data_IF_441222514365
#
_entry.id   IF_441222514365
#
_cell.length_a   1.000
_cell.length_b   1.000
_cell.length_c   1.000
_cell.angle_alpha   90.00
_cell.angle_beta   90.00
_cell.angle_gamma   90.00
#
_symmetry.space_group_name_H-M   'P 1'
#
loop_
_entity.id
_entity.type
_entity.pdbx_description
1 polymer ?
#
# COMPACT_ATOMS: atom_id res chain seq x y z
N UNK A 1 -7.87 -3.31 -3.04
CA UNK A 1 -6.90 -3.46 -1.89
C UNK A 1 -5.75 -3.90 -2.45
N UNK A 2 -4.67 -2.93 -1.83
CA UNK A 2 -3.04 -3.47 -2.36
C UNK A 2 -2.37 -3.27 -0.83
N UNK A 3 -1.91 -4.49 -0.81
CA UNK A 3 -0.71 -4.38 0.65
C UNK A 3 0.84 -4.29 -0.09
N UNK A 4 1.45 -3.73 0.43
CA UNK A 4 3.13 -3.15 0.25
C UNK A 4 3.87 -4.07 1.13
N UNK A 5 4.05 -5.61 1.16
CA UNK A 5 5.39 -6.17 1.87
C UNK A 5 6.53 -6.01 1.87
N UNK A 6 7.26 -5.64 2.69
CA UNK A 6 8.99 -5.49 2.63
C UNK A 6 9.61 -6.51 3.10
N UNK A 7 10.27 -7.17 2.70
CA UNK A 7 11.38 -8.43 2.97
C UNK A 7 12.63 -8.42 2.75
N UNK A 8 13.53 -8.05 3.58
CA UNK A 8 15.20 -7.95 3.22
C UNK A 8 15.50 -9.32 2.60
N UNK A 9 16.44 -9.40 1.38
CA UNK A 9 16.70 -10.06 0.72
C UNK A 9 18.40 -9.33 0.08
N UNK A 10 19.31 -10.48 -0.51
CA UNK A 10 20.21 -10.02 -0.81
C UNK A 10 19.78 -9.30 -2.78
N UNK A 11 19.04 -8.99 -2.85
CA UNK A 11 18.79 -8.71 -4.59
C UNK A 11 17.43 -7.98 -4.61
N UNK A 12 17.60 -6.44 -5.04
CA UNK A 12 16.47 -5.65 -5.15
C UNK A 12 15.22 -6.03 -6.52
N UNK A 13 16.02 -6.56 -7.57
CA UNK A 13 15.33 -7.06 -8.69
C UNK A 13 13.95 -7.98 -8.48
N UNK A 14 14.23 -8.62 -7.50
CA UNK A 14 13.39 -10.13 -6.76
C UNK A 14 12.33 -9.09 -6.15
N UNK A 15 11.15 -8.34 -6.61
CA UNK A 15 10.18 -7.75 -6.34
C UNK A 15 9.17 -9.09 -6.62
N UNK A 16 8.03 -9.20 -6.33
CA UNK A 16 6.91 -10.10 -6.64
C UNK A 16 5.57 -9.86 -6.36
N UNK A 17 4.80 -9.64 -7.71
CA UNK A 17 3.52 -9.61 -7.25
C UNK A 17 2.77 -10.92 -7.16
N UNK A 18 1.92 -10.53 -5.83
CA UNK A 18 1.34 -11.89 -5.38
C UNK A 18 0.03 -11.88 -5.40
N UNK A 19 -0.84 -13.06 -6.21
CA UNK A 19 -2.12 -12.75 -6.10
C UNK A 19 -2.94 -13.30 -4.93
N UNK A 20 -3.09 -12.63 -3.95
CA UNK A 20 -2.70 -13.57 -2.71
C UNK A 20 -2.42 -12.21 -1.76
N UNK A 21 -2.17 -12.49 -0.21
CA UNK A 21 -1.71 -11.91 0.64
C UNK A 21 -0.74 -12.37 1.44
N UNK A 22 0.48 -11.53 1.96
CA UNK A 22 1.75 -12.06 2.18
C UNK A 22 1.28 -11.68 3.93
N UNK A 23 1.78 -12.79 4.82
CA UNK A 23 1.80 -12.59 6.35
C UNK A 23 3.17 -12.11 7.24
N UNK A 24 3.47 -11.63 7.62
CA UNK A 24 4.69 -11.24 8.86
C UNK A 24 5.16 -12.55 9.23
N UNK A 25 3.79 -13.43 9.59
CA UNK A 25 4.15 -14.02 10.81
C UNK A 25 3.89 -15.54 10.30
N UNK A 26 4.82 -16.69 10.80
CA UNK A 26 4.37 -18.18 10.60
C UNK A 26 3.80 -18.87 11.70
N UNK A 27 3.47 -20.09 11.91
CA UNK A 27 3.06 -21.10 12.54
C UNK A 27 4.35 -21.34 13.49
N UNK A 28 3.81 -20.99 15.13
CA UNK A 28 4.64 -21.11 16.15
C UNK A 28 5.47 -22.57 16.20
N UNK A 29 3.80 -23.39 15.98
CA UNK A 29 4.30 -25.03 16.58
C UNK A 29 5.36 -25.73 15.34
N UNK A 30 6.02 -26.54 16.00
CA UNK A 30 7.56 -27.11 14.72
C UNK A 30 6.75 -27.99 14.11
N UNK A 31 5.47 -28.61 14.67
CA UNK A 31 5.10 -29.91 13.92
C UNK A 31 3.53 -29.44 13.18
N UNK A 32 3.37 -27.90 13.05
CA UNK A 32 2.14 -27.53 11.68
C UNK A 32 2.82 -27.33 10.67
N UNK A 33 1.63 -27.88 9.12
CA UNK A 33 1.94 -28.37 8.48
C UNK A 33 2.68 -26.57 7.63
N UNK A 34 3.86 -26.79 7.10
CA UNK A 34 4.63 -25.65 6.22
C UNK A 34 3.95 -25.34 4.54
N UNK A 35 3.62 -26.39 3.80
CA UNK A 35 2.99 -26.20 2.80
C UNK A 35 1.33 -26.48 2.69
N UNK A 36 0.63 -25.95 2.58
CA UNK A 36 -0.85 -26.44 2.09
C UNK A 36 -1.36 -26.38 1.13
N UNK A 37 -1.80 -26.86 0.17
CA UNK A 37 -2.89 -26.77 -1.02
C UNK A 37 -3.88 -27.00 -0.59
N UNK A 38 -5.34 -26.89 -1.53
CA UNK A 38 -6.13 -26.62 -1.42
C UNK A 38 -6.74 -25.86 0.05
N UNK A 39 -6.82 -24.88 0.73
CA UNK A 39 -6.35 -24.70 1.64
C UNK A 39 -8.19 -23.92 2.37
N UNK A 40 -8.78 -24.42 2.94
CA UNK A 40 -9.74 -23.31 3.78
C UNK A 40 -9.32 -22.17 4.51
N UNK A 41 -9.73 -21.33 4.60
CA UNK A 41 -8.83 -20.01 5.26
C UNK A 41 -10.19 -19.63 6.42
N UNK A 42 -9.56 -20.17 7.82
CA UNK A 42 -11.24 -19.38 8.87
C UNK A 42 -10.12 -18.31 9.51
N UNK A 43 -10.85 -17.39 9.44
CA UNK A 43 -10.38 -15.49 9.91
C UNK A 43 -11.61 -15.46 11.02
N UNK A 44 -10.42 -15.64 12.19
CA UNK A 44 -11.37 -15.29 13.22
C UNK A 44 -10.73 -13.89 14.26
N UNK A 45 -11.18 -13.48 15.43
CA UNK A 45 -11.51 -12.55 16.23
C UNK A 45 -11.20 -12.69 17.43
N UNK A 46 -10.98 -14.38 17.67
CA UNK A 46 -11.49 -15.52 19.01
C UNK A 46 -10.34 -15.48 19.88
N UNK A 47 -10.22 -14.75 21.29
CA UNK A 47 -9.24 -15.17 21.76
C UNK A 47 -8.80 -16.78 22.22
N UNK A 48 -8.19 -17.44 21.62
CA UNK A 48 -7.52 -18.57 22.40
C UNK A 48 -6.69 -18.77 22.99
N UNK A 49 -6.63 -17.95 23.73
CA UNK A 49 -5.41 -17.82 25.25
C UNK A 49 -6.15 -17.31 26.01
N UNK A 50 -5.13 -17.72 27.50
CA UNK A 50 -6.12 -17.60 28.72
C UNK A 50 -5.82 -15.32 29.17
N UNK A 51 -7.06 -15.28 28.47
CA UNK A 51 -6.86 -13.66 28.76
C UNK A 51 -7.58 -13.52 30.36
N UNK A 52 -6.82 -12.60 31.25
CA UNK A 52 -7.40 -12.06 32.34
C UNK A 52 -8.68 -11.27 32.08
N UNK A 53 -9.61 -10.99 32.97
CA UNK A 53 -10.83 -10.62 33.12
C UNK A 53 -10.98 -9.19 33.04
N UNK A 54 -11.79 -8.10 32.31
CA UNK A 54 -11.21 -7.08 32.18
C UNK A 54 -12.12 -5.98 33.51
N UNK A 55 -12.88 -7.12 34.32
CA UNK A 55 -13.26 -6.62 35.38
C UNK A 55 -12.18 -7.43 36.50
N UNK A 56 -11.68 -6.56 37.26
CA UNK A 56 -11.25 -7.60 38.80
C UNK A 56 -11.60 -8.79 39.01
N UNK A 57 -11.56 -10.00 38.83
CA UNK A 57 -12.13 -10.98 39.39
C UNK A 57 -11.23 -11.66 39.78
N UNK A 58 -10.96 -11.91 41.40
CA UNK A 58 -10.12 -12.31 42.47
C UNK A 58 -10.73 -14.04 42.54
N UNK A 59 -10.18 -14.74 42.50
CA UNK A 59 -11.08 -16.09 42.73
C UNK A 59 -10.17 -16.72 43.73
N UNK A 60 -10.94 -16.60 44.94
CA UNK A 60 -10.42 -17.31 45.91
C UNK A 60 -10.89 -18.60 46.54
N UNK A 61 -9.83 -19.23 46.65
CA UNK A 61 -9.98 -20.76 46.77
C UNK A 61 -9.18 -20.88 48.40
N UNK A 62 -9.48 -21.77 49.18
CA UNK A 62 -9.47 -22.48 50.42
C UNK A 62 -8.46 -23.32 50.54
N UNK A 63 -8.46 -24.47 49.19
CA UNK A 63 -7.66 -25.69 49.47
C UNK A 63 -6.98 -26.12 48.20
N UNK A 64 -6.10 -26.85 47.79
CA UNK A 64 -5.19 -27.07 46.95
C UNK A 64 -6.46 -27.82 45.72
N UNK A 65 -7.15 -28.38 45.88
CA UNK A 65 -7.97 -28.96 44.91
C UNK A 65 -8.80 -28.08 44.47
N UNK A 66 -9.44 -27.04 45.08
CA UNK A 66 -10.36 -26.20 44.12
C UNK A 66 -9.32 -25.72 43.31
N UNK A 67 -8.04 -25.11 43.48
CA UNK A 67 -7.28 -24.20 42.97
C UNK A 67 -6.84 -25.35 41.34
N UNK A 68 -6.66 -26.51 41.78
CA UNK A 68 -6.62 -27.16 40.56
C UNK A 68 -7.91 -27.68 39.72
N UNK A 69 -9.16 -27.83 40.38
CA UNK A 69 -10.02 -27.39 39.42
C UNK A 69 -10.71 -26.12 38.43
N UNK A 70 -10.52 -25.01 39.50
CA UNK A 70 -10.12 -23.83 38.57
C UNK A 70 -9.42 -23.95 37.40
N UNK A 71 -8.48 -23.93 37.30
CA UNK A 71 -7.04 -23.85 36.42
C UNK A 71 -7.89 -24.77 35.69
N UNK A 72 -8.73 -25.91 35.64
CA UNK A 72 -8.83 -27.45 34.62
C UNK A 72 -10.04 -26.37 33.93
N UNK A 73 -11.01 -26.02 34.55
CA UNK A 73 -12.40 -24.82 34.06
C UNK A 73 -12.25 -24.12 33.41
N UNK A 74 -11.08 -23.28 32.98
CA UNK A 74 -10.15 -22.54 32.19
C UNK A 74 -9.71 -23.02 31.01
N UNK A 75 -9.00 -24.36 31.31
CA UNK A 75 -8.46 -24.97 30.13
C UNK A 75 -9.15 -25.38 29.51
N UNK A 76 -10.50 -26.07 29.95
CA UNK A 76 -11.78 -26.42 29.39
C UNK A 76 -12.48 -25.54 28.31
N UNK A 77 -12.64 -24.00 29.12
CA UNK A 77 -13.30 -23.43 28.30
C UNK A 77 -12.86 -23.14 26.57
N UNK A 78 -10.80 -22.81 26.98
CA UNK A 78 -10.50 -22.66 25.39
C UNK A 78 -10.40 -23.83 24.95
N UNK A 79 -10.18 -25.04 25.29
CA UNK A 79 -9.95 -26.09 24.73
C UNK A 79 -11.51 -26.67 23.86
N UNK A 80 -12.45 -26.34 24.39
CA UNK A 80 -13.85 -26.79 23.93
C UNK A 80 -14.37 -25.32 22.84
N UNK A 81 -13.25 -24.57 23.00
CA UNK A 81 -13.58 -23.43 21.32
C UNK A 81 -12.70 -23.82 20.36
N UNK A 82 -11.20 -24.31 20.67
CA UNK A 82 -10.01 -25.07 19.79
C UNK A 82 -10.87 -26.67 19.07
N UNK A 83 -11.79 -27.25 20.22
CA UNK A 83 -12.91 -28.35 19.26
C UNK A 83 -13.55 -28.04 18.59
N UNK A 84 -14.20 -26.86 18.59
CA UNK A 84 -15.09 -26.28 17.58
C UNK A 84 -14.57 -26.35 16.48
N UNK A 85 -13.87 -25.52 16.44
CA UNK A 85 -12.54 -25.47 15.17
C UNK A 85 -12.11 -26.69 14.16
N UNK A 86 -11.09 -27.34 15.29
CA UNK A 86 -11.15 -28.93 14.70
C UNK A 86 -12.88 -29.54 14.15
N UNK A 87 -13.69 -29.58 14.72
CA UNK A 87 -15.32 -30.24 14.49
C UNK A 87 -15.55 -29.89 13.23
N UNK A 88 -15.38 -28.30 12.82
CA UNK A 88 -15.82 -28.06 11.81
C UNK A 88 -14.82 -28.17 11.09
N UNK A 89 -13.19 -28.45 11.02
CA UNK A 89 -12.44 -28.93 10.03
C UNK A 89 -12.57 -30.36 9.77
N UNK A 90 -13.10 -30.89 10.62
CA UNK A 90 -13.47 -32.50 10.15
C UNK A 90 -14.56 -32.49 9.08
N UNK A 91 -15.75 -31.80 9.37
CA UNK A 91 -17.02 -31.24 8.96
C UNK A 91 -16.49 -30.84 7.59
N UNK A 92 -15.56 -30.14 7.25
CA UNK A 92 -15.50 -29.89 5.33
C UNK A 92 -14.20 -30.04 4.83
N UNK A 93 -13.28 -30.86 5.57
CA UNK A 93 -11.97 -31.57 5.04
C UNK A 93 -12.55 -33.30 5.28
N UNK A 94 -13.55 -33.75 5.70
CA UNK A 94 -13.86 -35.09 5.88
C UNK A 94 -15.29 -35.53 4.46
N UNK A 95 -15.63 -34.43 3.66
CA UNK A 95 -16.28 -34.73 2.93
C UNK A 95 -15.71 -35.54 2.02
N UNK A 96 -16.52 -36.44 1.36
CA UNK A 96 -15.94 -37.75 0.45
C UNK A 96 -15.86 -36.55 -0.97
N UNK A 97 -14.23 -36.62 -1.72
CA UNK A 97 -13.98 -35.83 -2.69
C UNK A 97 -13.22 -34.43 -1.85
N UNK A 98 -13.12 -34.41 -0.88
CA UNK A 98 -11.94 -33.30 -0.39
C UNK A 98 -11.11 -33.75 0.86
N UNK A 99 -10.51 -35.05 0.16
CA UNK A 99 -9.44 -35.81 1.18
C UNK A 99 -8.22 -35.08 1.54
N UNK A 100 -7.65 -33.74 0.24
CA UNK A 100 -6.49 -33.31 -0.10
C UNK A 100 -6.32 -31.39 0.42
N UNK A 101 -7.93 -31.58 1.04
CA UNK A 101 -8.19 -30.20 1.20
C UNK A 101 -7.54 -30.16 3.15
N UNK A 102 -7.08 -28.65 2.40
CA UNK A 102 -5.66 -28.32 3.84
C UNK A 102 -6.92 -26.72 4.34
N UNK A 103 -6.41 -27.18 5.98
CA UNK A 103 -7.08 -25.64 7.15
C UNK A 103 -6.15 -25.14 7.66
N UNK A 104 -6.66 -23.86 7.24
CA UNK A 104 -5.94 -22.39 7.66
C UNK A 104 -6.55 -21.86 8.81
N UNK A 105 -6.06 -21.66 9.97
CA UNK A 105 -6.76 -20.69 10.76
C UNK A 105 -5.87 -19.61 11.33
N UNK A 106 -6.29 -18.11 11.06
CA UNK A 106 -5.95 -16.98 11.10
C UNK A 106 -6.31 -16.04 11.87
N UNK A 107 -5.83 -16.07 13.41
CA UNK A 107 -6.64 -15.24 14.33
C UNK A 107 -5.95 -13.91 14.16
N UNK A 108 -6.87 -13.47 14.79
CA UNK A 108 -6.26 -11.98 15.08
C UNK A 108 -6.04 -11.58 16.52
N UNK A 109 -6.15 -12.16 17.43
CA UNK A 109 -5.77 -12.48 19.13
C UNK A 109 -4.63 -14.35 18.99
N UNK A 110 -4.69 -13.91 19.83
CA UNK A 110 -3.48 -14.97 20.83
C UNK A 110 -4.16 -16.46 20.68
N UNK A 111 -2.93 -17.27 20.42
CA UNK A 111 -3.00 -18.84 20.63
C UNK A 111 -1.97 -19.34 21.72
N UNK A 112 -2.67 -19.71 22.36
CA UNK A 112 -2.01 -19.90 23.47
C UNK A 112 -0.76 -21.65 23.29
N UNK A 113 0.29 -21.96 23.46
CA UNK A 113 0.53 -23.18 23.49
C UNK A 113 0.06 -24.77 23.42
N UNK A 114 -0.94 -24.90 24.75
CA UNK A 114 -1.66 -26.30 24.38
C UNK A 114 -2.65 -26.65 23.00
N UNK A 115 -2.96 -24.90 22.97
CA UNK A 115 -4.27 -25.02 21.67
C UNK A 115 -3.34 -25.12 20.57
N UNK A 116 -2.39 -24.69 20.33
CA UNK A 116 -1.18 -24.84 19.36
C UNK A 116 -0.85 -26.49 19.45
N UNK A 117 -0.61 -27.12 20.15
CA UNK A 117 -0.72 -28.27 20.01
C UNK A 117 -1.46 -29.06 19.68
N UNK A 118 -2.92 -28.97 20.40
CA UNK A 118 -4.22 -29.86 19.58
C UNK A 118 -4.20 -29.03 18.09
N UNK A 119 -4.13 -28.05 17.19
CA UNK A 119 -4.05 -27.38 16.41
C UNK A 119 -3.46 -28.37 15.26
N UNK A 120 -2.12 -28.53 16.00
CA UNK A 120 -0.57 -28.86 15.11
C UNK A 120 -1.07 -30.15 15.15
N UNK A 121 -1.60 -31.12 16.13
CA UNK A 121 -1.93 -32.50 15.91
C UNK A 121 -2.85 -33.27 15.15
N UNK A 122 -3.83 -32.19 14.77
CA UNK A 122 -5.22 -32.18 13.81
C UNK A 122 -4.64 -31.85 12.69
N UNK A 123 -3.11 -31.22 12.22
CA UNK A 123 -3.00 -31.07 10.91
C UNK A 123 -3.36 -29.43 10.12
N UNK A 124 -3.75 -28.37 11.05
CA UNK A 124 -4.29 -27.26 11.13
C UNK A 124 -2.96 -26.45 11.37
N UNK A 125 -2.11 -25.39 10.36
CA UNK A 125 -1.67 -24.22 10.35
C UNK A 125 -2.67 -23.21 11.14
N UNK A 126 -1.99 -22.96 12.28
CA UNK A 126 -2.33 -21.62 12.89
C UNK A 126 -1.91 -20.56 13.27
N UNK A 127 -2.08 -19.15 12.83
CA UNK A 127 -1.71 -17.78 12.83
C UNK A 127 -2.04 -17.04 14.34
N UNK A 128 -1.16 -16.55 14.72
CA UNK A 128 -1.70 -15.82 16.09
C UNK A 128 -1.48 -14.57 15.76
N UNK A 129 -1.93 -13.71 16.49
CA UNK A 129 -1.89 -11.90 16.31
C UNK A 129 -1.86 -11.54 15.00
N UNK A 130 -2.71 -11.64 14.01
CA UNK A 130 -2.64 -11.14 12.61
C UNK A 130 -3.00 -9.67 12.91
N UNK A 131 -2.51 -9.12 12.25
CA UNK A 131 -2.95 -7.42 12.06
C UNK A 131 -4.34 -7.18 11.79
N UNK A 132 -4.88 -6.56 12.66
CA UNK A 132 -6.60 -6.37 11.97
C UNK A 132 -6.45 -5.88 10.56
N UNK A 133 -5.72 -4.96 10.38
CA UNK A 133 -5.79 -4.80 8.45
C UNK A 133 -5.75 -5.44 7.96
N UNK A 134 -5.30 -6.89 8.42
CA UNK A 134 -5.07 -8.04 7.50
C UNK A 134 -6.26 -8.97 7.28
N UNK A 135 -6.88 -8.58 8.25
CA UNK A 135 -8.04 -9.59 8.02
C UNK A 135 -9.10 -8.85 7.21
N UNK A 136 -9.34 -7.29 6.97
CA UNK A 136 -10.32 -6.96 5.79
C UNK A 136 -9.42 -7.43 4.75
N UNK A 137 -8.43 -7.21 4.63
CA UNK A 137 -7.93 -8.21 3.14
C UNK A 137 -7.80 -9.19 2.91
N UNK A 138 -8.06 -10.70 4.08
CA UNK A 138 -7.93 -11.81 3.70
C UNK A 138 -9.70 -12.20 3.35
N UNK A 139 -10.33 -11.37 3.77
CA UNK A 139 -11.97 -11.06 3.77
C UNK A 139 -12.08 -11.28 1.86
N UNK A 140 -11.50 -10.13 1.70
CA UNK A 140 -11.45 -9.52 0.70
C UNK A 140 -10.63 -10.44 -0.69
N UNK A 141 -9.73 -11.01 0.28
CA UNK A 141 -8.64 -12.01 -0.73
C UNK A 141 -9.55 -13.32 -0.68
N UNK A 142 -9.71 -14.43 -0.13
CA UNK A 142 -10.00 -15.42 0.18
C UNK A 142 -11.80 -15.82 0.32
N UNK A 143 -12.39 -14.83 -0.01
CA UNK A 143 -13.63 -14.33 0.28
C UNK A 143 -14.63 -14.75 1.34
N UNK A 144 -13.56 -14.96 2.70
CA UNK A 144 -14.58 -15.60 3.78
C UNK A 144 -15.13 -14.41 5.23
N UNK A 145 -15.74 -14.72 5.66
CA UNK A 145 -16.40 -13.93 6.51
C UNK A 145 -15.29 -13.91 7.93
N UNK A 146 -15.25 -12.74 8.24
CA UNK A 146 -14.12 -12.48 9.85
C UNK A 146 -15.32 -13.18 11.18
N UNK A 147 -14.76 -14.10 11.67
CA UNK A 147 -15.55 -14.42 12.77
C UNK A 147 -15.29 -14.10 13.97
N UNK A 148 -16.62 -13.60 14.85
CA UNK A 148 -15.98 -13.11 16.02
C UNK A 148 -16.30 -13.95 17.33
N UNK A 149 -17.11 -15.42 17.04
CA UNK A 149 -17.27 -16.08 18.15
C UNK A 149 -17.30 -17.64 17.52
N UNK A 150 -16.97 -18.28 18.03
CA UNK A 150 -16.44 -20.16 17.60
C UNK A 150 -17.85 -20.68 17.77
N UNK A 151 -18.92 -20.57 18.97
CA UNK A 151 -19.96 -20.99 18.52
C UNK A 151 -20.88 -21.24 17.40
N UNK A 152 -21.61 -20.50 16.42
CA UNK A 152 -21.72 -20.20 15.40
C UNK A 152 -21.11 -20.50 14.18
N UNK A 153 -20.27 -21.51 13.90
CA UNK A 153 -19.05 -21.71 13.10
C UNK A 153 -19.59 -22.56 12.21
N UNK A 154 -20.13 -22.04 10.51
CA UNK A 154 -20.92 -22.29 9.52
C UNK A 154 -19.71 -22.73 8.54
N UNK A 155 -19.65 -23.88 7.41
CA UNK A 155 -18.69 -24.05 6.18
C UNK A 155 -19.08 -23.11 5.43
N UNK A 156 -19.64 -21.86 5.42
CA UNK A 156 -19.99 -21.23 4.27
C UNK A 156 -19.62 -19.45 4.65
N UNK A 157 -18.61 -19.84 6.16
CA UNK A 157 -18.11 -18.58 6.59
C UNK A 157 -16.43 -18.62 6.53
N UNK A 158 -16.03 -19.72 5.57
CA UNK A 158 -14.83 -19.93 5.31
C UNK A 158 -14.22 -19.55 4.02
N UNK A 159 -13.04 -18.79 3.80
CA UNK A 159 -12.23 -18.38 2.48
C UNK A 159 -11.81 -19.77 2.13
N UNK A 160 -11.29 -19.84 0.92
CA UNK A 160 -10.36 -20.69 0.25
C UNK A 160 -9.38 -19.75 -0.48
N UNK A 161 -7.78 -20.94 -0.59
CA UNK A 161 -7.07 -20.40 -0.83
C UNK A 161 -6.49 -21.70 -2.05
N UNK A 162 -5.69 -21.70 -2.73
CA UNK A 162 -4.82 -22.56 -3.50
C UNK A 162 -4.11 -23.25 -3.06
N UNK A 163 -3.43 -21.98 -2.25
CA UNK A 163 -1.81 -22.46 -1.82
C UNK A 163 -1.54 -21.42 -0.30
N UNK A 164 -1.51 -21.99 0.32
CA UNK A 164 -0.65 -21.94 1.76
C UNK A 164 0.69 -21.94 2.18
N UNK A 165 1.37 -21.74 1.99
CA UNK A 165 3.00 -21.96 2.66
C UNK A 165 4.02 -21.04 3.82
N UNK A 166 4.40 -21.69 4.62
CA UNK A 166 6.05 -20.62 5.39
C UNK A 166 6.85 -20.95 4.50
N UNK A 167 7.16 -19.38 3.95
CA UNK A 167 8.75 -18.90 3.82
C UNK A 167 9.35 -18.60 4.92
N UNK A 168 10.63 -19.36 5.37
CA UNK A 168 11.12 -18.96 6.13
C UNK A 168 12.60 -18.48 5.99
N UNK A 169 12.71 -17.07 6.34
CA UNK A 169 14.01 -16.56 5.97
C UNK A 169 14.78 -15.45 7.13
N UNK A 170 16.04 -16.50 7.70
CA UNK A 170 16.74 -16.46 8.64
C UNK A 170 15.86 -16.86 9.52
N UNK A 171 15.52 -15.91 10.53
CA UNK A 171 14.38 -16.23 12.06
C UNK A 171 13.07 -15.37 12.09
N UNK A 172 12.97 -14.80 10.47
CA UNK A 172 11.52 -13.91 10.26
C UNK A 172 11.03 -15.18 9.23
N UNK A 173 9.75 -15.27 9.51
CA UNK A 173 8.80 -16.22 8.67
C UNK A 173 7.48 -15.63 8.62
N UNK A 174 7.06 -15.96 7.71
CA UNK A 174 6.34 -15.21 6.22
C UNK A 174 5.40 -16.31 5.69
N UNK A 175 4.09 -16.38 5.80
CA UNK A 175 3.09 -17.37 5.35
C UNK A 175 2.26 -16.80 3.90
N UNK A 176 2.48 -16.84 2.79
CA UNK A 176 1.91 -17.15 1.75
C UNK A 176 0.84 -17.12 1.51
N UNK A 177 -0.08 -16.46 1.37
CA UNK A 177 -1.79 -17.13 0.80
C UNK A 177 -1.84 -16.62 -0.80
N UNK A 178 -1.73 -17.87 -1.80
CA UNK A 178 -1.83 -17.68 -2.88
C UNK A 178 -3.04 -18.01 -3.71
N UNK A 179 -3.07 -18.52 -5.30
CA UNK A 179 -3.98 -18.75 -6.12
C UNK A 179 -5.31 -18.52 -4.94
N UNK A 180 -5.72 -17.40 -5.03
CA UNK A 180 -7.17 -16.92 -4.78
C UNK A 180 -8.00 -16.94 -5.67
N UNK A 181 -9.40 -17.70 -5.86
CA UNK A 181 -10.63 -17.29 -6.97
C UNK A 181 -10.83 -16.08 -7.49
N UNK A 182 -10.86 -15.09 -6.74
CA UNK A 182 -11.41 -13.85 -7.18
C UNK A 182 -10.18 -12.96 -5.92
N UNK A 183 -9.29 -12.42 -6.01
CA UNK A 183 -8.30 -11.59 -5.28
C UNK A 183 -8.94 -10.36 -5.62
N UNK A 184 -9.72 -9.48 -5.00
CA UNK A 184 -10.19 -8.01 -4.65
C UNK A 184 -8.95 -7.57 -3.89
N UNK A 185 -7.71 -8.08 -2.66
CA UNK A 185 -6.93 -8.03 -2.31
C UNK A 185 -5.46 -8.44 -2.87
N UNK A 186 -4.51 -7.67 -3.41
CA UNK A 186 -3.50 -8.39 -3.79
C UNK A 186 -2.15 -7.99 -3.05
N UNK A 187 -1.00 -8.27 -2.83
CA UNK A 187 0.30 -8.01 -2.56
C UNK A 187 1.35 -7.99 -3.23
N UNK A 188 1.67 -6.67 -3.11
CA UNK A 188 3.61 -6.40 -3.81
C UNK A 188 4.32 -6.73 -2.53
N UNK A 189 5.08 -7.48 -2.85
CA UNK A 189 6.22 -8.16 -2.01
C UNK A 189 8.03 -7.53 -2.89
N UNK A 190 8.13 -6.48 -1.99
CA UNK A 190 9.16 -6.15 -2.01
C UNK A 190 10.12 -6.11 -1.38
N UNK A 191 11.67 -7.03 -2.37
CA UNK A 191 12.54 -7.25 -1.95
C UNK A 191 13.37 -6.21 -1.72
N UNK A 192 14.72 -6.50 -0.75
CA UNK A 192 16.00 -5.70 -1.13
C UNK A 192 16.80 -6.13 0.00
N UNK A 193 18.26 -5.29 -0.30
CA UNK A 193 19.59 -5.50 0.33
C UNK A 193 19.24 -4.76 1.79
N UNK A 194 18.44 -3.55 1.65
CA UNK A 194 18.52 -2.54 3.01
C UNK A 194 16.88 -2.01 3.06
N UNK A 195 16.76 -1.74 4.45
CA UNK A 195 16.22 -0.76 4.47
C UNK A 195 15.42 0.58 3.96
N UNK A 196 16.43 1.01 3.54
CA UNK A 196 16.73 2.28 2.41
C UNK A 196 16.59 2.36 1.25
N UNK A 197 16.64 1.03 0.62
CA UNK A 197 16.55 1.00 -0.76
C UNK A 197 15.22 0.34 -0.53
N UNK A 198 14.80 -0.26 -0.24
CA UNK A 198 13.41 -0.94 0.03
C UNK A 198 12.23 0.33 0.73
N UNK A 199 12.66 1.19 1.27
CA UNK A 199 12.10 2.36 1.11
C UNK A 199 11.63 3.20 0.00
N UNK A 200 12.56 3.66 -0.81
CA UNK A 200 12.51 4.34 -2.01
C UNK A 200 11.85 3.56 -2.67
N UNK A 201 12.02 2.55 -3.24
CA UNK A 201 11.40 1.36 -4.26
C UNK A 201 9.97 1.03 -3.90
N UNK A 202 9.12 1.08 -2.28
CA UNK A 202 8.42 1.30 -1.92
C UNK A 202 7.79 2.64 -2.57
N UNK A 203 7.71 3.96 -2.57
CA UNK A 203 7.46 5.15 -2.64
C UNK A 203 7.62 5.14 -3.36
N UNK A 204 8.27 5.22 -4.76
CA UNK A 204 8.21 5.11 -6.49
C UNK A 204 6.99 3.84 -6.92
N UNK A 205 6.77 2.90 -6.22
CA UNK A 205 5.85 2.57 -6.82
C UNK A 205 4.34 2.62 -5.98
N UNK A 206 4.85 3.38 -4.78
CA UNK A 206 3.00 4.18 -4.50
C UNK A 206 3.05 5.23 -5.81
N UNK A 207 3.84 5.84 -6.00
CA UNK A 207 3.69 6.98 -6.98
C UNK A 207 2.92 6.72 -8.00
N UNK A 208 3.79 5.61 -8.62
CA UNK A 208 3.16 4.67 -9.73
C UNK A 208 1.64 4.38 -9.85
N UNK A 209 1.62 3.31 -8.76
CA UNK A 209 0.19 2.65 -8.85
C UNK A 209 -0.36 4.24 -8.91
N UNK A 210 -0.52 5.18 -8.03
CA UNK A 210 -1.32 6.24 -7.64
C UNK A 210 -1.52 6.88 -9.17
N UNK A 211 -0.60 7.37 -9.64
CA UNK A 211 -0.71 7.82 -11.23
C UNK A 211 -1.48 6.69 -12.40
N UNK A 212 -1.23 5.59 -11.65
CA UNK A 212 -2.09 4.44 -13.07
C UNK A 212 -4.05 4.25 -12.46
N UNK A 213 -3.54 4.57 -11.46
CA UNK A 213 -5.23 4.89 -10.27
C UNK A 213 -5.83 6.04 -11.09
N UNK A 214 -5.16 7.32 -11.07
CA UNK A 214 -5.36 8.64 -11.71
C UNK A 214 -6.06 8.59 -12.89
N UNK A 215 -5.24 7.89 -14.18
CA UNK A 215 -5.37 7.53 -15.45
C UNK A 215 -6.86 7.01 -15.38
N UNK A 216 -7.27 5.58 -14.87
CA UNK A 216 -8.52 5.26 -14.85
C UNK A 216 -9.43 5.45 -14.01
N UNK A 217 -9.60 6.71 -13.28
CA UNK A 217 -10.53 7.44 -12.69
C UNK A 217 -10.81 8.85 -13.38
N UNK A 218 -9.75 9.27 -14.73
CA UNK A 218 -9.73 10.17 -14.98
C UNK A 218 -10.20 10.18 -16.63
N UNK A 219 -10.05 9.15 -17.13
CA UNK A 219 -10.35 8.51 -18.38
C UNK A 219 -9.35 9.11 -19.68
N UNK A 220 -8.63 10.17 -19.35
CA UNK A 220 -7.50 10.98 -20.09
C UNK A 220 -6.18 10.82 -19.68
N UNK A 221 -5.19 10.97 -20.24
CA UNK A 221 -4.13 11.07 -20.18
C UNK A 221 -3.63 12.32 -21.40
N UNK A 222 -2.51 13.69 -20.91
CA UNK A 222 -1.70 14.50 -21.46
C UNK A 222 -0.36 13.76 -22.09
N UNK A 223 0.19 13.74 -23.17
CA UNK A 223 1.50 13.81 -23.60
C UNK A 223 2.59 14.53 -22.67
N UNK A 224 3.30 13.71 -22.05
CA UNK A 224 4.33 13.93 -21.10
C UNK A 224 5.39 14.87 -21.64
N UNK A 225 6.77 15.07 -21.26
CA UNK A 225 7.96 15.21 -21.49
C UNK A 225 8.44 16.69 -21.40
N UNK A 226 7.29 17.77 -21.44
CA UNK A 226 7.50 19.22 -21.42
C UNK A 226 6.62 19.56 -22.79
N UNK A 227 5.58 18.47 -23.45
CA UNK A 227 4.68 18.76 -24.72
C UNK A 227 3.87 19.70 -24.17
N UNK A 228 2.94 19.69 -22.73
CA UNK A 228 1.78 20.42 -22.64
C UNK A 228 2.54 21.39 -22.49
N UNK A 229 3.15 22.11 -22.11
CA UNK A 229 3.93 23.02 -21.32
C UNK A 229 4.33 23.83 -22.13
N UNK A 230 5.16 23.29 -23.61
CA UNK A 230 5.54 23.96 -25.00
C UNK A 230 3.61 24.19 -25.67
N UNK A 231 3.09 23.51 -25.48
CA UNK A 231 1.61 23.90 -26.17
C UNK A 231 0.99 25.08 -25.98
N UNK A 232 0.77 25.01 -24.00
CA UNK A 232 0.31 26.37 -23.57
C UNK A 232 0.96 27.72 -23.56
N UNK A 233 2.42 27.42 -23.64
CA UNK A 233 3.48 28.69 -24.06
C UNK A 233 2.85 29.10 -25.30
N UNK A 234 3.05 28.53 -26.44
CA UNK A 234 2.65 29.09 -27.49
C UNK A 234 1.05 29.54 -27.88
N UNK A 235 0.52 28.95 -27.01
CA UNK A 235 -0.92 29.47 -27.21
C UNK A 235 -1.12 31.01 -26.15
N UNK A 236 -0.40 30.83 -24.86
CA UNK A 236 -0.38 32.08 -24.37
C UNK A 236 0.39 32.97 -24.77
N UNK A 237 1.18 32.91 -25.96
CA UNK A 237 1.77 34.31 -26.30
C UNK A 237 1.32 34.21 -27.77
N UNK A 238 0.23 33.77 -28.47
CA UNK A 238 -0.35 34.46 -29.47
C UNK A 238 -1.94 35.14 -28.18
N UNK A 239 -2.46 34.41 -27.29
CA UNK A 239 -3.24 35.18 -26.29
C UNK A 239 -2.63 36.28 -25.92
N UNK A 240 -1.85 36.27 -25.75
CA UNK A 240 -0.94 37.68 -24.98
C UNK A 240 -0.96 39.08 -26.11
N UNK A 241 -0.90 38.96 -27.23
CA UNK A 241 -0.92 39.65 -28.09
C UNK A 241 -3.09 39.93 -28.50
N UNK A 242 -4.06 39.36 -27.83
CA UNK A 242 -4.85 39.87 -28.27
C UNK A 242 -5.68 41.33 -26.73
N UNK A 243 -4.66 40.69 -25.46
CA UNK A 243 -4.96 41.25 -24.16
C UNK A 243 -4.12 42.71 -24.52
N UNK A 244 -4.88 43.67 -23.68
CA UNK A 244 -4.43 44.65 -24.14
C UNK A 244 -4.15 45.69 -22.24
N UNK A 245 -3.39 45.96 -22.53
CA UNK A 245 -3.06 47.61 -21.28
C UNK A 245 -1.51 46.20 -19.84
N UNK A 246 -1.12 46.48 -18.73
CA UNK A 246 -0.83 45.67 -18.29
C UNK A 246 -0.97 44.55 -17.90
N UNK A 247 -1.90 43.73 -17.87
CA UNK A 247 -2.60 42.25 -17.78
C UNK A 247 -1.18 41.50 -19.03
N UNK A 248 -1.24 42.13 -20.25
CA UNK A 248 -0.11 41.31 -21.35
C UNK A 248 1.09 41.16 -20.78
N UNK A 249 1.80 42.02 -19.63
CA UNK A 249 2.41 41.29 -19.00
C UNK A 249 2.67 40.23 -18.01
N UNK A 250 1.77 39.98 -17.24
CA UNK A 250 1.13 39.10 -16.33
C UNK A 250 1.06 37.42 -17.42
N UNK A 251 0.45 37.84 -18.33
CA UNK A 251 0.02 36.94 -19.48
C UNK A 251 2.04 36.25 -19.66
N UNK A 252 2.48 37.11 -20.58
CA UNK A 252 3.87 36.76 -20.60
C UNK A 252 4.62 36.26 -19.59
N UNK A 253 4.58 36.58 -18.34
CA UNK A 253 5.33 36.24 -17.50
C UNK A 253 4.98 34.67 -17.39
N UNK A 254 3.85 34.81 -17.52
CA UNK A 254 3.02 33.32 -16.25
C UNK A 254 3.27 32.41 -17.89
N UNK A 255 3.42 32.65 -19.04
CA UNK A 255 3.65 32.05 -20.41
C UNK A 255 5.27 31.04 -20.04
N UNK A 256 5.98 32.23 -20.27
CA UNK A 256 7.64 31.83 -19.74
C UNK A 256 7.80 31.14 -18.25
N UNK A 257 6.87 31.06 -17.60
CA UNK A 257 7.40 30.53 -16.36
C UNK A 257 6.56 29.02 -16.68
N UNK A 258 5.94 28.80 -17.29
CA UNK A 258 5.36 27.48 -17.83
C UNK A 258 6.77 26.53 -18.20
N UNK A 259 7.62 27.09 -19.05
CA UNK A 259 8.91 26.79 -19.58
C UNK A 259 9.90 25.98 -19.02
N UNK A 260 9.78 26.33 -17.20
CA UNK A 260 10.28 25.80 -16.28
C UNK A 260 10.56 23.76 -16.51
N UNK A 261 9.62 23.43 -16.24
CA UNK A 261 9.92 22.03 -16.38
C UNK A 261 10.53 21.42 -17.62
N UNK A 262 10.49 22.08 -19.22
CA UNK A 262 11.18 21.64 -20.31
C UNK A 262 12.52 21.81 -19.97
N UNK A 263 12.48 23.31 -19.49
CA UNK A 263 14.40 23.65 -19.33
C UNK A 263 15.27 22.69 -18.11
N UNK A 264 14.01 22.54 -16.85
CA UNK A 264 15.01 21.95 -16.23
C UNK A 264 14.98 20.05 -16.32
N UNK A 265 14.45 19.69 -16.99
CA UNK A 265 14.45 18.46 -17.84
C UNK A 265 15.61 18.42 -18.67
N UNK A 266 16.09 19.42 -19.70
CA UNK A 266 17.14 19.58 -20.56
C UNK A 266 18.21 19.76 -19.42
N UNK A 267 18.18 20.72 -18.47
CA UNK A 267 19.70 20.43 -17.73
C UNK A 267 19.58 19.87 -16.70
N UNK A 268 18.77 19.04 -16.22
CA UNK A 268 19.36 17.19 -15.60
C UNK A 268 19.85 16.06 -16.80
N UNK A 269 19.48 16.72 -17.85
CA UNK A 269 19.82 15.44 -19.05
C UNK A 269 21.05 15.87 -19.66
N UNK A 270 21.79 17.71 -19.14
CA UNK A 270 23.15 17.74 -19.48
C UNK A 270 23.08 18.28 -20.54
N UNK A 271 21.32 18.88 -21.28
CA UNK A 271 21.60 19.76 -22.29
C UNK A 271 21.57 21.14 -22.32
N UNK A 272 22.21 21.86 -23.37
CA UNK A 272 21.80 23.52 -23.07
C UNK A 272 20.18 23.14 -23.03
N UNK A 273 19.09 24.31 -22.37
CA UNK A 273 18.29 24.35 -22.18
C UNK A 273 17.48 25.23 -23.00
N UNK A 274 18.29 26.46 -23.41
CA UNK A 274 17.76 27.31 -24.79
C UNK A 274 17.72 27.07 -25.64
N UNK A 275 18.60 25.85 -25.98
CA UNK A 275 18.72 25.20 -27.29
C UNK A 275 17.48 24.51 -27.41
N UNK A 276 17.32 23.58 -26.59
CA UNK A 276 16.35 22.70 -26.27
C UNK A 276 14.91 23.19 -26.71
N UNK A 277 14.79 24.15 -25.90
CA UNK A 277 13.52 25.41 -26.53
C UNK A 277 12.97 25.69 -27.52
N UNK A 278 14.11 26.35 -28.01
CA UNK A 278 13.83 27.05 -29.70
C UNK A 278 13.67 25.66 -30.28
N UNK A 279 14.43 24.89 -31.02
CA UNK A 279 14.13 23.09 -30.81
C UNK A 279 12.79 22.76 -31.02
N UNK A 280 11.92 22.99 -29.54
CA UNK A 280 10.67 22.19 -29.39
C UNK A 280 9.92 22.79 -29.74
N UNK A 281 10.18 24.54 -29.58
CA UNK A 281 8.52 25.77 -30.02
C UNK A 281 9.47 25.55 -31.75
N UNK A 282 10.26 25.31 -32.42
CA UNK A 282 10.17 25.67 -33.47
C UNK A 282 9.54 24.33 -34.47
N UNK A 283 9.68 22.80 -33.66
CA UNK A 283 9.18 22.04 -33.56
C UNK A 283 7.69 22.04 -33.97
N UNK A 284 7.17 22.62 -32.75
CA UNK A 284 5.66 22.56 -32.53
C UNK A 284 5.18 23.33 -33.38
N UNK A 285 5.37 24.14 -33.65
CA UNK A 285 5.13 25.48 -34.73
C UNK A 285 5.16 24.99 -36.36
N UNK A 286 5.87 23.74 -36.58
CA UNK A 286 5.93 22.97 -38.02
C UNK A 286 4.80 22.22 -37.92
N UNK A 287 5.07 21.13 -37.16
CA UNK A 287 3.26 20.15 -36.77
C UNK A 287 2.23 21.34 -36.73
N UNK A 288 2.08 22.48 -36.40
CA UNK A 288 0.67 23.04 -36.15
C UNK A 288 0.55 23.13 -38.06
N UNK A 289 1.80 23.42 -38.73
CA UNK A 289 1.27 24.33 -40.09
C UNK A 289 0.94 22.96 -40.58
N UNK A 290 1.30 21.47 -40.69
CA UNK A 290 1.40 19.93 -41.15
C UNK A 290 -0.01 19.61 -41.14
N UNK A 291 -0.94 20.28 -39.99
CA UNK A 291 -2.12 19.29 -39.64
C UNK A 291 -2.10 18.45 -38.82
N UNK A 292 -0.60 17.76 -38.09
CA UNK A 292 -0.56 16.72 -37.30
C UNK A 292 -1.28 17.03 -36.04
N UNK A 293 -1.79 16.09 -35.44
CA UNK A 293 -1.94 16.30 -34.05
C UNK A 293 -1.12 15.62 -32.92
N UNK A 294 0.19 15.65 -33.51
CA UNK A 294 1.04 14.53 -32.65
C UNK A 294 1.81 15.99 -31.98
N UNK A 295 1.46 15.51 -30.55
CA UNK A 295 2.28 16.31 -29.40
C UNK A 295 4.02 15.97 -29.29
N UNK A 296 4.58 16.60 -29.65
CA UNK A 296 6.10 17.22 -29.50
C UNK A 296 6.74 17.44 -28.04
N UNK A 297 7.53 16.49 -27.89
CA UNK A 297 7.97 16.55 -26.36
C UNK A 297 9.29 16.34 -26.21
N UNK A 298 10.24 16.69 -25.40
CA UNK A 298 11.64 16.43 -25.38
C UNK A 298 12.14 15.05 -24.82
N UNK A 299 13.20 14.31 -25.87
CA UNK A 299 13.96 13.17 -25.82
C UNK A 299 15.15 13.55 -24.97
N UNK A 300 15.48 12.86 -23.51
CA UNK A 300 16.19 13.44 -22.70
C UNK A 300 17.61 12.19 -22.83
N UNK A 301 17.41 11.37 -23.75
CA UNK A 301 18.94 10.78 -24.08
C UNK A 301 19.37 11.60 -25.42
N UNK A 302 18.88 11.76 -26.45
CA UNK A 302 18.57 12.43 -27.65
C UNK A 302 19.25 14.35 -27.31
N UNK A 303 18.14 14.75 -26.49
CA UNK A 303 18.17 16.06 -25.96
C UNK A 303 17.32 17.23 -27.46
N UNK A 304 16.56 16.05 -28.63
CA UNK A 304 16.03 16.42 -29.47
C UNK A 304 14.81 16.35 -29.60
N UNK A 305 13.92 17.14 -30.46
CA UNK A 305 12.73 17.18 -30.05
C UNK A 305 11.65 16.22 -31.04
N UNK A 306 11.07 15.25 -30.44
CA UNK A 306 10.26 13.60 -31.01
C UNK A 306 9.06 14.04 -30.49
N UNK A 307 8.38 12.76 -31.66
CA UNK A 307 7.10 12.42 -31.17
C UNK A 307 6.68 11.45 -29.80
N UNK A 308 6.94 11.79 -29.10
CA UNK A 308 7.08 10.40 -27.86
C UNK A 308 6.24 9.92 -27.69
N UNK A 309 6.33 8.55 -27.58
CA UNK A 309 5.28 7.29 -27.64
C UNK A 309 6.19 6.79 -25.99
N UNK A 310 4.94 6.64 -25.24
CA UNK A 310 4.79 6.07 -23.87
C UNK A 310 5.23 7.10 -22.62
N UNK A 311 5.22 8.22 -22.85
CA UNK A 311 5.35 9.22 -22.07
C UNK A 311 4.63 9.98 -21.85
N UNK A 312 3.48 9.87 -20.62
CA UNK A 312 2.38 10.05 -20.34
C UNK A 312 2.24 10.98 -18.87
N UNK A 313 1.64 11.82 -18.62
CA UNK A 313 1.51 12.75 -17.67
C UNK A 313 -0.10 12.48 -17.50
N UNK A 314 -1.05 12.43 -15.82
CA UNK A 314 -2.12 12.47 -15.58
C UNK A 314 -2.62 14.20 -15.69
N UNK A 315 -3.61 13.92 -16.28
CA UNK A 315 -4.90 15.52 -16.31
C UNK A 315 -4.93 15.77 -15.17
N UNK A 316 -5.47 15.14 -14.01
CA UNK A 316 -5.64 15.74 -12.75
C UNK A 316 -4.53 16.43 -12.07
N UNK A 317 -3.73 15.65 -12.36
CA UNK A 317 -2.21 16.14 -11.58
C UNK A 317 -1.56 17.20 -12.40
N UNK A 318 -1.69 17.62 -13.50
CA UNK A 318 -1.12 18.98 -14.63
C UNK A 318 -2.32 19.74 -13.72
N UNK A 319 -3.71 19.99 -13.37
CA UNK A 319 -4.59 20.89 -13.62
C UNK A 319 -4.72 21.27 -11.92
N UNK A 320 -4.20 20.35 -10.99
CA UNK A 320 -4.23 20.65 -9.60
C UNK A 320 -2.91 21.51 -9.47
N UNK A 321 -1.81 20.82 -10.32
CA UNK A 321 -0.31 21.26 -10.17
C UNK A 321 -0.51 23.32 -10.79
N UNK A 322 -0.68 23.44 -11.93
CA UNK A 322 -1.19 24.27 -12.48
C UNK A 322 -2.65 25.30 -11.28
N UNK A 323 -3.42 24.85 -10.93
CA UNK A 323 -3.88 25.70 -9.90
C UNK A 323 -3.77 26.46 -8.61
N UNK A 324 -3.24 25.15 -7.88
CA UNK A 324 -2.19 25.28 -6.95
C UNK A 324 -0.81 26.55 -7.05
N UNK A 325 -0.01 25.88 -8.12
CA UNK A 325 1.32 26.56 -8.14
C UNK A 325 0.50 28.87 -8.59
N UNK A 326 -0.13 28.82 -9.49
CA UNK A 326 -1.07 30.12 -9.62
C UNK A 326 -1.39 30.65 -8.43
N UNK A 327 -2.10 29.91 -7.25
CA UNK A 327 -2.76 30.45 -6.27
C UNK A 327 -2.18 30.70 -5.22
N UNK A 328 -0.79 29.98 -5.16
CA UNK A 328 0.69 30.25 -4.09
C UNK A 328 0.98 31.40 -4.39
N UNK A 329 1.28 31.55 -5.87
CA UNK A 329 2.38 32.59 -6.35
C UNK A 329 1.61 33.66 -6.38
N UNK A 330 0.14 33.75 -6.67
CA UNK A 330 -0.31 35.33 -6.42
C UNK A 330 -0.55 35.61 -4.85
N UNK A 331 -1.11 34.74 -4.25
CA UNK A 331 -0.80 35.52 -2.64
C UNK A 331 0.18 35.73 -2.54
N UNK A 332 1.64 35.38 -2.49
CA UNK A 332 2.66 35.53 -2.55
C UNK A 332 3.13 37.41 -2.53
N UNK A 333 2.75 37.59 -3.86
CA UNK A 333 3.01 38.93 -4.59
C UNK A 333 1.90 39.92 -4.14
N UNK A 334 0.86 39.34 -3.30
CA UNK A 334 -0.25 40.41 -2.81
C UNK A 334 0.69 40.54 -0.87
N UNK A 335 1.49 39.93 -0.58
CA UNK A 335 2.07 40.29 0.64
C UNK A 335 3.38 41.43 0.86
N UNK A 336 2.84 42.52 1.02
CA UNK A 336 3.92 43.76 1.03
C UNK A 336 4.54 43.34 2.66
N UNK A 337 4.31 43.40 3.42
CA UNK A 337 5.42 43.00 4.81
C UNK A 337 5.25 41.47 5.80
N UNK A 338 6.21 41.01 5.95
CA UNK A 338 6.34 39.77 6.61
C UNK A 338 6.55 40.10 7.85
N UNK A 339 5.45 40.03 8.89
CA UNK A 339 6.05 40.76 10.50
C UNK A 339 6.18 39.59 10.94
N UNK A 340 7.30 39.36 11.52
CA UNK A 340 8.02 38.19 12.40
C UNK A 340 7.90 38.59 13.94
N UNK A 341 6.65 38.70 14.32
CA UNK A 341 6.02 39.12 15.96
C UNK A 341 6.09 37.72 16.33
N UNK A 342 6.20 38.05 17.72
CA UNK A 342 6.15 36.42 18.81
C UNK A 342 6.18 36.69 20.08
N UNK A 343 5.92 36.40 20.96
CA UNK A 343 6.11 37.03 22.70
C UNK A 343 7.67 35.95 22.55
N UNK A 344 8.66 36.86 22.91
CA UNK A 344 9.79 36.35 23.91
C UNK A 344 9.18 35.30 25.40
N UNK A 345 9.23 34.57 25.02
CA UNK A 345 9.09 33.47 26.75
C UNK A 345 9.78 34.69 27.51
N UNK A 346 9.47 35.47 28.65
CA UNK A 346 9.88 35.85 29.69
C UNK A 346 10.27 34.38 30.54
N UNK A 347 11.11 33.76 30.10
CA UNK A 347 11.70 32.63 31.15
C UNK A 347 12.46 33.61 32.47
N UNK A 348 11.62 33.88 32.97
CA UNK A 348 11.65 34.04 34.70
C UNK A 348 13.82 34.37 35.25
N UNK A 349 13.73 35.26 35.19
CA UNK A 349 15.10 36.07 35.96
C UNK A 349 14.59 36.31 37.12
N UNK A 350 14.41 35.07 38.35
CA UNK A 350 14.47 34.84 39.66
C UNK A 350 15.72 34.53 39.61
N UNK A 351 16.89 35.02 40.11
CA UNK A 351 18.17 34.87 40.47
C UNK A 351 18.35 36.26 41.57
N UNK A 352 17.99 35.70 42.70
CA UNK A 352 18.89 36.52 44.02
C UNK A 352 19.92 37.06 44.26
N UNK A 353 19.68 38.59 45.16
CA UNK A 353 20.92 38.67 46.07
C UNK A 353 19.97 39.28 46.87
#
# INVERSE_FOLDING_TARGET
MIEIMQMENEMESDTKFIRGLVLDHGGRHPDMPKNLTNVFVLTCNVSLEFEKTEVNSGLFYKTAAEREALLQAEREYITRRVLKIIELKKQVCGEKGKEDASFVVINQKGIDPPSLDLLAKNGILALRRAKRRNMERLQLCCGGTAVNSVDDLTPEVLGWAGSVYEYILAEDKYTFIEDCKNPKSVTLLLKGPNKHTIGQIKDAIYDGIRAVFNVLKDGAVVPGAGAFEIAAYCTLKKLADTVKGRAKLGVLAFAEAILVIPKTLAVNAGHDAQEVIVKLVEAYNNNLSSSSTDSIGLDLESGEACILQGVWDNVRVKQASLAAAVTIASNLLEVDEVMRAGLRDLKSGGGGQ
#
